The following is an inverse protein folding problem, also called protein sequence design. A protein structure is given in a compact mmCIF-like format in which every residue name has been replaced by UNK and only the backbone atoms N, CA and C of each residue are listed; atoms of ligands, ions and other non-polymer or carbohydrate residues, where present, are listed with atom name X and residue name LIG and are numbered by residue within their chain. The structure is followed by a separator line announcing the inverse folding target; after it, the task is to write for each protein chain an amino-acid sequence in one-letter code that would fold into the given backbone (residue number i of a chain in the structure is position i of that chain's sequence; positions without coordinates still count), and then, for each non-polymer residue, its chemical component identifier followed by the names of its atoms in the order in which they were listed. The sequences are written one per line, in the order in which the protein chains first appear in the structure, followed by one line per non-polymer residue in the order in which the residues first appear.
data_IF_340645020991
#
_entry.id   IF_340645020991
#
_cell.length_a   1.000
_cell.length_b   1.000
_cell.length_c   1.000
_cell.angle_alpha   90.00
_cell.angle_beta   90.00
_cell.angle_gamma   90.00
#
_symmetry.space_group_name_H-M   'P 1'
#
loop_
_entity.id
_entity.type
_entity.pdbx_description
1 polymer ?
#
# COMPACT_ATOMS: atom_id res chain seq x y z
N UNK A 1 -5.91 -26.60 22.95
CA UNK A 1 -4.42 -26.83 23.00
C UNK A 1 -3.98 -27.49 21.78
N UNK A 2 -3.59 -26.72 20.77
CA UNK A 2 -2.23 -26.99 20.43
C UNK A 2 -1.48 -28.17 19.45
N UNK A 3 -1.33 -28.12 18.24
CA UNK A 3 -0.02 -27.86 16.80
C UNK A 3 0.09 -29.22 17.12
N UNK A 4 0.52 -30.13 15.99
CA UNK A 4 1.41 -30.91 15.65
C UNK A 4 1.07 -31.52 14.15
N UNK A 5 1.65 -30.80 12.79
CA UNK A 5 2.40 -30.86 12.08
C UNK A 5 2.58 -32.26 11.48
N UNK A 6 2.70 -32.42 10.28
CA UNK A 6 3.43 -33.33 9.19
C UNK A 6 3.50 -33.43 8.16
N UNK A 7 4.11 -32.87 6.96
CA UNK A 7 4.29 -32.97 5.59
C UNK A 7 4.46 -34.33 5.27
N UNK A 8 4.04 -34.87 4.17
CA UNK A 8 5.28 -36.31 3.16
C UNK A 8 3.64 -37.41 2.83
N UNK A 9 3.67 -37.29 1.75
CA UNK A 9 4.33 -37.32 0.43
C UNK A 9 3.60 -37.99 -0.64
N UNK A 10 4.45 -37.78 -1.84
CA UNK A 10 4.49 -38.66 -3.64
C UNK A 10 3.22 -38.68 -4.03
N UNK A 11 2.70 -38.58 -5.45
CA UNK A 11 2.31 -39.33 -6.73
C UNK A 11 1.93 -40.40 -6.57
N UNK A 12 0.70 -40.70 -7.26
CA UNK A 12 0.28 -41.68 -8.10
C UNK A 12 -0.79 -41.72 -8.72
N UNK A 13 -1.40 -41.18 -10.42
CA UNK A 13 -2.62 -42.11 -10.96
C UNK A 13 -3.05 -41.05 -11.78
N UNK A 14 -3.19 -41.45 -12.84
CA UNK A 14 -3.46 -40.55 -14.41
C UNK A 14 -4.75 -41.13 -14.71
N UNK A 15 -5.58 -40.06 -14.94
CA UNK A 15 -7.16 -40.62 -15.25
C UNK A 15 -7.70 -39.74 -15.97
N UNK A 16 -7.50 -39.74 -17.67
CA UNK A 16 -8.07 -38.43 -18.93
C UNK A 16 -9.87 -38.36 -19.36
N UNK A 17 -10.23 -37.31 -18.74
CA UNK A 17 -11.09 -36.57 -19.69
C UNK A 17 -12.29 -36.76 -19.56
N UNK A 18 -13.67 -35.99 -19.93
CA UNK A 18 -13.59 -35.12 -21.21
C UNK A 18 -13.18 -33.53 -20.98
N UNK A 19 -12.67 -32.95 -22.09
CA UNK A 19 -12.51 -31.40 -22.30
C UNK A 19 -14.06 -30.83 -21.96
N UNK A 20 -14.02 -30.11 -21.34
CA UNK A 20 -15.13 -28.63 -21.95
C UNK A 20 -14.38 -27.69 -22.30
N UNK A 21 -14.04 -27.08 -23.74
CA UNK A 21 -13.81 -26.19 -24.42
C UNK A 21 -14.49 -25.29 -23.61
N UNK A 22 -13.78 -24.14 -22.72
CA UNK A 22 -13.09 -23.11 -22.37
C UNK A 22 -12.56 -22.57 -23.34
N UNK A 23 -12.99 -21.68 -24.11
CA UNK A 23 -11.67 -20.37 -24.87
C UNK A 23 -11.39 -20.14 -23.74
N UNK A 24 -9.91 -20.27 -22.99
CA UNK A 24 -9.24 -19.83 -22.15
C UNK A 24 -8.35 -18.63 -23.40
N UNK A 25 -8.98 -17.16 -23.30
CA UNK A 25 -8.61 -16.05 -23.63
C UNK A 25 -7.50 -16.22 -22.63
N UNK A 26 -6.39 -16.09 -22.99
CA UNK A 26 -5.27 -16.28 -22.74
C UNK A 26 -4.86 -14.52 -22.32
N UNK A 27 -5.41 -14.14 -21.30
CA UNK A 27 -5.45 -12.93 -20.52
C UNK A 27 -4.41 -13.20 -19.46
N UNK A 28 -3.00 -12.42 -20.61
CA UNK A 28 -1.64 -12.43 -19.47
C UNK A 28 -2.11 -11.86 -18.02
N UNK A 29 -1.95 -12.41 -17.24
CA UNK A 29 -2.85 -12.64 -15.67
C UNK A 29 -1.28 -11.28 -15.06
N UNK A 30 -1.92 -10.17 -15.29
CA UNK A 30 -1.38 -8.96 -14.97
C UNK A 30 -0.54 -8.75 -13.49
N UNK A 31 1.26 -8.48 -13.50
CA UNK A 31 1.52 -8.51 -12.08
C UNK A 31 0.79 -7.25 -11.00
N UNK A 32 0.68 -7.70 -9.62
CA UNK A 32 0.36 -5.97 -8.83
C UNK A 32 1.38 -5.03 -9.32
N UNK A 33 2.16 -5.12 -9.34
CA UNK A 33 3.07 -3.94 -9.59
C UNK A 33 2.44 -3.30 -11.31
N UNK A 34 2.63 -4.14 -12.17
CA UNK A 34 2.10 -3.42 -13.22
C UNK A 34 0.58 -2.98 -13.01
N UNK A 35 -0.18 -3.70 -12.12
CA UNK A 35 -1.61 -2.76 -11.92
C UNK A 35 -1.73 -1.63 -10.96
N UNK A 36 -0.61 -1.49 -10.11
CA UNK A 36 -0.65 -0.66 -9.29
C UNK A 36 0.27 0.73 -10.44
N UNK A 37 1.10 0.35 -11.25
CA UNK A 37 1.67 1.45 -12.20
C UNK A 37 0.21 1.39 -13.11
N UNK A 38 -0.32 1.54 -13.44
CA UNK A 38 -1.85 1.37 -13.86
C UNK A 38 -2.42 2.59 -13.37
N UNK A 39 -2.72 2.07 -11.70
CA UNK A 39 -3.58 3.02 -11.20
C UNK A 39 -3.00 4.20 -10.59
N UNK A 40 -1.84 4.33 -10.49
CA UNK A 40 -0.81 4.86 -10.63
C UNK A 40 -0.65 6.45 -11.94
N UNK A 41 -0.34 5.86 -12.62
CA UNK A 41 -0.66 6.74 -14.03
C UNK A 41 -2.18 7.39 -14.05
N UNK A 42 -2.82 6.24 -14.02
CA UNK A 42 -4.56 7.06 -14.17
C UNK A 42 -4.45 8.11 -13.13
N UNK A 43 -4.70 8.00 -12.00
CA UNK A 43 -4.81 9.18 -10.85
C UNK A 43 -3.68 10.28 -11.09
N UNK A 44 -1.99 10.33 -11.50
CA UNK A 44 -1.52 11.35 -11.78
C UNK A 44 -2.24 12.03 -12.84
N UNK A 45 -2.39 11.34 -13.98
CA UNK A 45 -2.88 12.47 -15.50
C UNK A 45 -4.29 12.72 -15.34
N UNK A 46 -5.08 12.29 -14.06
CA UNK A 46 -6.60 12.36 -14.05
C UNK A 46 -6.75 13.21 -12.98
N UNK A 47 -6.44 13.94 -12.09
CA UNK A 47 -6.12 14.35 -10.72
C UNK A 47 -4.99 15.38 -10.65
N UNK A 48 -5.52 16.32 -9.69
CA UNK A 48 -4.25 17.09 -9.02
C UNK A 48 -3.11 16.63 -8.16
N UNK A 49 -3.24 15.43 -7.87
CA UNK A 49 -2.59 14.49 -6.37
C UNK A 49 -1.09 15.04 -6.58
N UNK A 50 -0.99 14.90 -7.27
CA UNK A 50 1.01 15.69 -8.06
C UNK A 50 1.13 16.96 -7.03
N UNK A 51 0.80 18.25 -7.81
CA UNK A 51 0.50 19.32 -7.55
C UNK A 51 0.43 19.41 -5.99
N UNK A 52 -0.93 18.82 -5.40
CA UNK A 52 -1.05 19.09 -3.96
C UNK A 52 -0.39 18.63 -3.40
N UNK A 53 -0.07 17.70 -3.11
CA UNK A 53 1.36 16.63 -2.61
C UNK A 53 3.12 17.61 -2.95
N UNK A 54 2.87 18.05 -3.80
CA UNK A 54 4.30 18.65 -3.71
C UNK A 54 4.24 20.10 -3.47
N UNK A 55 2.99 20.69 -2.48
CA UNK A 55 2.79 21.83 -1.97
C UNK A 55 2.85 21.12 -0.45
N UNK A 56 2.10 20.19 -0.18
CA UNK A 56 2.27 19.55 1.35
C UNK A 56 3.47 18.75 1.93
N UNK A 57 4.28 18.20 0.83
CA UNK A 57 5.53 16.86 1.51
C UNK A 57 6.56 17.76 1.20
N UNK A 58 7.35 18.11 2.21
CA UNK A 58 8.77 18.06 2.12
C UNK A 58 9.72 17.42 1.18
N UNK A 59 10.66 17.34 0.36
CA UNK A 59 11.46 16.29 0.04
C UNK A 59 12.59 15.52 1.22
N UNK A 60 12.52 16.09 2.35
CA UNK A 60 13.15 15.25 3.32
C UNK A 60 12.36 14.22 4.13
N UNK A 61 10.96 14.81 4.08
CA UNK A 61 10.40 13.92 4.38
C UNK A 61 9.69 12.58 3.86
N UNK A 62 9.46 12.90 2.52
CA UNK A 62 9.51 12.32 1.29
C UNK A 62 10.15 10.88 1.20
N UNK A 63 11.69 11.20 1.63
CA UNK A 63 12.94 10.52 1.68
C UNK A 63 12.65 9.84 3.39
N UNK A 64 12.96 10.52 4.28
CA UNK A 64 12.44 9.84 5.23
C UNK A 64 11.32 8.46 5.39
N UNK A 65 10.49 8.80 4.84
CA UNK A 65 9.18 7.45 4.15
C UNK A 65 9.70 6.49 3.58
N UNK A 66 10.61 6.72 2.65
CA UNK A 66 11.26 6.18 1.66
C UNK A 66 11.97 5.04 2.25
N UNK A 67 12.80 5.70 2.96
CA UNK A 67 13.97 5.07 3.76
C UNK A 67 13.22 3.94 4.64
N UNK A 68 11.97 3.98 5.55
CA UNK A 68 12.20 3.53 6.38
C UNK A 68 11.00 2.41 5.34
N UNK A 69 9.88 2.53 4.38
CA UNK A 69 9.78 1.54 3.83
C UNK A 69 10.70 0.47 3.03
N UNK A 70 11.58 0.94 2.89
CA UNK A 70 13.18 0.20 2.40
C UNK A 70 13.59 -1.34 3.27
N UNK A 71 13.22 -0.29 4.48
CA UNK A 71 13.58 -1.92 5.63
C UNK A 71 12.83 -2.54 5.70
N UNK A 72 11.34 -2.19 5.64
CA UNK A 72 10.50 -3.55 5.29
C UNK A 72 9.64 -3.18 7.20
N UNK A 73 8.15 -2.46 6.78
CA UNK A 73 7.15 -3.09 7.87
C UNK A 73 7.38 -4.46 8.34
N UNK A 74 7.30 -5.37 8.07
CA UNK A 74 7.34 -6.75 8.94
C UNK A 74 8.72 -7.07 9.83
N UNK A 75 9.67 -6.17 9.46
CA UNK A 75 10.93 -6.57 10.52
C UNK A 75 10.52 -5.43 11.63
N UNK A 76 10.01 -4.01 11.52
CA UNK A 76 9.61 -3.38 12.47
C UNK A 76 8.68 -4.36 13.24
N UNK A 77 7.53 -4.81 12.92
CA UNK A 77 6.95 -5.74 13.79
C UNK A 77 7.56 -6.38 15.05
N UNK A 78 8.42 -6.98 14.51
CA UNK A 78 8.95 -8.53 14.93
C UNK A 78 10.35 -7.93 16.04
N UNK A 79 10.93 -6.45 16.55
CA UNK A 79 11.72 -6.47 16.59
C UNK A 79 11.74 -5.12 17.64
N UNK A 80 12.95 -4.86 19.24
CA UNK A 80 12.55 -3.84 19.74
C UNK A 80 14.55 -3.27 19.59
N UNK A 81 14.81 -2.00 18.72
CA UNK A 81 15.92 -1.36 18.54
C UNK A 81 15.97 -0.22 18.04
N UNK A 82 16.91 0.85 18.78
CA UNK A 82 16.63 2.32 18.45
C UNK A 82 16.18 2.62 16.88
N UNK A 83 17.00 2.11 15.72
CA UNK A 83 16.78 2.21 14.37
C UNK A 83 15.40 1.89 13.95
N UNK A 84 14.57 0.64 14.68
CA UNK A 84 13.37 0.85 14.28
C UNK A 84 12.21 1.61 15.34
N UNK A 85 12.85 2.49 16.01
CA UNK A 85 11.99 3.44 16.96
C UNK A 85 11.81 5.17 15.94
N UNK A 86 13.23 5.16 14.76
CA UNK A 86 13.09 5.95 13.71
C UNK A 86 12.30 5.30 12.91
N UNK A 87 12.31 4.37 12.72
CA UNK A 87 11.33 3.70 10.89
C UNK A 87 9.58 3.42 11.38
N UNK A 88 9.32 3.68 13.01
CA UNK A 88 8.38 3.41 13.66
C UNK A 88 7.83 4.97 13.16
N UNK A 89 8.27 5.90 13.80
CA UNK A 89 8.54 7.62 13.82
C UNK A 89 7.75 7.65 12.59
N UNK A 90 8.48 7.25 11.46
CA UNK A 90 8.40 8.10 10.06
C UNK A 90 7.00 7.06 9.66
N UNK A 91 7.11 5.74 9.69
CA UNK A 91 5.87 5.03 9.74
C UNK A 91 4.27 5.38 10.23
N UNK A 92 4.38 6.15 11.54
CA UNK A 92 3.54 6.71 11.78
C UNK A 92 3.14 7.99 11.15
N UNK A 93 3.86 8.67 10.97
CA UNK A 93 4.11 10.02 10.35
C UNK A 93 3.25 9.59 9.00
N UNK A 94 4.26 8.93 8.11
CA UNK A 94 3.21 8.82 7.00
C UNK A 94 1.85 8.65 6.72
N UNK A 95 1.70 7.08 7.83
CA UNK A 95 0.28 7.01 8.24
C UNK A 95 -1.05 7.80 8.63
N UNK A 96 -0.54 8.88 9.43
CA UNK A 96 -1.15 10.02 9.71
C UNK A 96 -1.46 11.14 8.63
N UNK A 97 -0.06 11.29 7.69
CA UNK A 97 -0.71 12.13 6.66
C UNK A 97 -1.26 11.62 5.53
N UNK A 98 -1.43 10.29 5.47
CA UNK A 98 -2.51 9.99 4.71
C UNK A 98 -3.66 10.00 4.83
N UNK A 99 -4.32 9.57 6.38
CA UNK A 99 -5.31 10.12 6.81
C UNK A 99 -6.00 11.43 6.87
N UNK A 100 -5.03 12.18 7.08
CA UNK A 100 -4.83 13.74 7.31
C UNK A 100 -5.55 14.04 6.22
N UNK A 101 -4.53 13.91 5.18
CA UNK A 101 -4.92 13.93 3.17
C UNK A 101 -6.28 13.78 3.10
N UNK A 102 -6.77 12.28 2.95
CA UNK A 102 -7.79 11.94 2.74
C UNK A 102 -9.34 12.90 3.46
N UNK A 103 -8.80 13.36 4.68
CA UNK A 103 -9.81 14.39 4.68
C UNK A 103 -9.89 15.61 4.06
N UNK A 104 -8.99 15.65 3.90
CA UNK A 104 -8.62 17.33 2.94
C UNK A 104 -9.59 17.04 1.52
N UNK A 105 -9.11 16.02 0.65
CA UNK A 105 -8.71 15.77 -0.13
C UNK A 105 -10.51 15.48 -0.80
N UNK A 106 -11.22 14.87 0.30
CA UNK A 106 -12.80 14.35 -0.10
C UNK A 106 -13.76 15.19 -0.78
N UNK A 107 -13.26 17.07 -0.35
CA UNK A 107 -13.44 17.70 -0.74
C UNK A 107 -13.08 18.70 -2.55
N UNK A 108 -12.24 18.40 -2.50
CA UNK A 108 -11.27 18.64 -3.40
C UNK A 108 -12.06 17.82 -5.37
N UNK A 109 -12.88 19.17 -5.72
CA UNK A 109 -13.37 18.65 -7.42
C UNK A 109 -12.27 18.03 -8.09
N UNK A 110 -10.75 17.61 -7.83
CA UNK A 110 -10.08 16.87 -8.65
C UNK A 110 -10.24 15.64 -8.10
N UNK A 111 -10.51 14.97 -7.02
CA UNK A 111 -11.06 13.91 -6.99
C UNK A 111 -11.88 13.10 -7.15
N UNK A 112 -12.95 13.77 -8.17
CA UNK A 112 -14.42 13.07 -7.86
C UNK A 112 -13.43 12.00 -9.30
N UNK A 113 -12.48 12.02 -9.85
CA UNK A 113 -12.08 11.16 -10.92
C UNK A 113 -10.79 10.15 -10.19
N UNK A 114 -10.79 10.09 -8.99
CA UNK A 114 -9.94 9.50 -8.60
C UNK A 114 -10.40 7.91 -8.98
N UNK A 115 -9.57 7.00 -9.21
CA UNK A 115 -9.86 5.01 -9.01
C UNK A 115 -9.29 4.77 -7.90
N UNK A 116 -10.03 3.97 -7.23
CA UNK A 116 -10.14 2.89 -6.25
C UNK A 116 -9.61 1.82 -6.70
N UNK A 117 -8.91 0.87 -5.11
CA UNK A 117 -9.27 -0.64 -5.70
C UNK A 117 -10.12 -1.55 -5.01
N UNK A 118 -10.36 -2.32 -5.12
CA UNK A 118 -11.58 -3.37 -4.12
C UNK A 118 -11.61 -3.43 -2.78
N UNK A 119 -10.27 -2.90 -2.26
CA UNK A 119 -9.92 -2.69 -0.94
C UNK A 119 -9.97 -1.24 0.06
N UNK A 120 -9.66 -0.95 -1.35
CA UNK A 120 -9.79 0.89 -0.53
C UNK A 120 -9.88 1.97 -1.04
N UNK A 121 -10.96 2.92 -0.86
CA UNK A 121 -11.47 3.59 -1.26
C UNK A 121 -10.47 4.51 -2.18
N UNK A 122 -11.15 5.52 -3.43
CA UNK A 122 -10.28 6.14 -4.94
C UNK A 122 -9.56 7.56 -4.18
N UNK A 123 -10.27 8.02 -3.12
CA UNK A 123 -8.72 8.97 -2.50
C UNK A 123 -7.97 8.83 -1.92
N UNK A 124 -8.14 7.71 -0.97
CA UNK A 124 -6.80 6.98 0.13
C UNK A 124 -5.82 6.44 -1.08
N UNK A 125 -6.48 5.49 -2.09
CA UNK A 125 -5.33 5.05 -3.41
C UNK A 125 -4.82 6.37 -4.33
N UNK A 126 -5.66 7.46 -4.47
CA UNK A 126 -4.63 8.60 -5.09
C UNK A 126 -3.74 9.10 -4.19
N UNK A 127 -3.81 9.54 -2.88
CA UNK A 127 -2.98 9.65 -2.05
C UNK A 127 -1.66 9.06 -2.03
N UNK A 128 -1.78 7.44 -2.30
CA UNK A 128 -1.07 6.34 -2.30
C UNK A 128 -0.34 6.75 -3.77
N UNK A 129 -1.03 6.67 -4.62
CA UNK A 129 -0.28 6.63 -6.27
C UNK A 129 0.48 7.93 -6.47
N UNK A 130 0.08 9.02 -5.62
CA UNK A 130 1.07 10.20 -5.35
C UNK A 130 2.21 10.05 -4.98
N UNK A 131 2.28 9.80 -3.67
CA UNK A 131 3.37 9.74 -2.84
C UNK A 131 4.50 8.44 -4.19
N UNK A 132 3.79 7.29 -3.85
CA UNK A 132 4.23 6.55 -5.13
C UNK A 132 5.09 7.46 -6.20
N UNK A 133 4.60 8.15 -7.03
CA UNK A 133 4.41 8.84 -8.22
C UNK A 133 6.03 9.92 -7.67
N UNK A 134 5.80 10.59 -6.90
CA UNK A 134 6.86 11.46 -6.42
C UNK A 134 8.27 10.60 -6.17
N UNK A 135 7.79 9.76 -4.97
CA UNK A 135 8.90 8.57 -4.87
C UNK A 135 9.85 7.93 -6.02
N UNK A 136 9.25 7.78 -7.45
CA UNK A 136 9.75 7.52 -8.42
C UNK A 136 10.86 8.91 -9.33
N UNK A 137 9.95 9.72 -9.06
CA UNK A 137 10.68 10.93 -10.02
C UNK A 137 12.08 11.35 -9.24
N UNK A 138 12.07 11.19 -7.72
CA UNK A 138 13.26 11.33 -7.03
C UNK A 138 14.05 10.44 -6.92
N UNK A 139 13.67 9.23 -7.74
CA UNK A 139 14.30 7.75 -7.50
C UNK A 139 14.30 7.28 -6.19
N UNK A 140 13.49 7.55 -5.35
CA UNK A 140 13.60 7.14 -4.24
C UNK A 140 13.50 5.43 -3.92
N UNK A 141 13.79 4.80 -2.75
CA UNK A 141 13.49 3.49 -2.99
C UNK A 141 12.44 3.20 -2.13
N UNK A 142 11.89 2.08 -1.60
CA UNK A 142 10.76 1.91 -0.97
C UNK A 142 9.26 2.34 -1.38
N UNK A 143 9.44 1.93 -2.07
CA UNK A 143 8.14 3.12 -3.23
C UNK A 143 6.77 2.24 -2.74
N UNK A 144 5.89 3.39 -2.27
CA UNK A 144 4.62 3.31 -1.81
C UNK A 144 3.57 2.60 -2.46
N UNK A 145 2.78 1.86 -1.75
CA UNK A 145 1.56 0.66 -2.36
C UNK A 145 0.83 0.42 -1.71
N UNK A 146 -0.64 0.09 -2.32
CA UNK A 146 -1.75 -0.42 -1.38
C UNK A 146 -1.62 -1.54 -0.61
N UNK A 147 -0.99 -2.31 -0.73
CA UNK A 147 -0.47 -3.34 0.22
C UNK A 147 0.28 -2.96 1.17
N UNK A 148 1.40 -1.96 0.84
CA UNK A 148 2.44 -1.09 2.44
C UNK A 148 1.56 -0.68 2.78
N UNK A 149 0.43 0.25 2.67
CA UNK A 149 -0.75 1.15 3.39
C UNK A 149 -1.70 0.02 4.41
N UNK A 150 -2.08 -1.17 3.76
CA UNK A 150 -2.86 -2.14 4.57
C UNK A 150 -1.88 -2.68 5.67
N UNK A 151 -0.88 -3.08 5.12
CA UNK A 151 0.35 -3.48 6.24
C UNK A 151 0.65 -2.41 7.86
N UNK A 152 0.75 -1.29 6.90
CA UNK A 152 0.74 0.18 8.63
C UNK A 152 -0.41 -0.24 9.30
N UNK A 153 -1.84 0.02 8.37
CA UNK A 153 -2.91 -0.03 8.69
C UNK A 153 -3.08 -0.98 10.18
N UNK A 154 -2.83 -2.65 9.42
CA UNK A 154 -2.55 -3.76 10.87
C UNK A 154 -1.80 -3.38 11.44
N UNK A 155 -0.53 -2.57 11.83
CA UNK A 155 0.38 -2.74 12.43
C UNK A 155 0.33 -2.14 13.50
N UNK A 156 -0.62 -0.64 13.37
CA UNK A 156 -1.05 0.77 14.08
C UNK A 156 -2.63 0.05 14.77
N UNK A 157 -3.31 -0.97 14.28
CA UNK A 157 -4.23 -1.49 14.97
C UNK A 157 -3.70 -2.54 16.10
N UNK A 158 -2.45 -3.44 15.63
CA UNK A 158 -2.60 -4.33 16.95
C UNK A 158 -1.46 -3.75 17.64
N UNK A 159 -0.81 -2.17 17.32
CA UNK A 159 0.08 -1.49 18.82
C UNK A 159 -1.28 -1.14 19.94
N UNK A 160 -2.44 -1.12 19.76
CA UNK A 160 -3.15 -0.41 20.27
C UNK A 160 -2.82 0.94 20.58
N UNK A 161 -2.19 1.81 19.76
CA UNK A 161 -2.46 3.17 19.40
C UNK A 161 -3.86 3.78 20.29
N UNK A 162 -4.24 4.50 21.48
CA UNK A 162 -5.33 5.11 21.86
C UNK A 162 -6.09 5.33 20.94
N UNK A 163 -7.39 4.89 20.47
CA UNK A 163 -8.25 5.59 19.84
C UNK A 163 -8.21 7.22 19.25
N UNK A 164 -7.50 8.10 18.32
CA UNK A 164 -8.24 8.89 18.46
C UNK A 164 -9.56 8.93 17.97
N UNK A 165 -10.61 8.64 18.69
CA UNK A 165 -11.74 7.98 18.97
C UNK A 165 -12.51 8.30 20.21
N UNK A 166 -12.15 9.41 21.60
CA UNK A 166 -13.39 9.39 22.35
C UNK A 166 -13.98 10.58 22.12
N UNK A 167 -14.97 10.17 21.00
CA UNK A 167 -15.92 11.58 21.07
C UNK A 167 -16.97 10.43 21.45
N UNK A 168 -17.43 11.53 22.39
CA UNK A 168 -18.70 11.74 23.63
C UNK A 168 -19.96 10.64 23.63
#
# INVERSE_FOLDING_TARGET
MIWRRFFRSCDRGVASLPQRKGEKTSLSKKSYEEEMDEVTRWNVENTDILRILRDDVADERLLAWSEALSKGIRKVIRRTSVELDTAYDNYLDLYKFIIHERIKLVKEPSMEKAKGTADLDPITVCIVCGIRALQQEFGLPGLMSTMRLKLLQRYFERMKLPSIGGIS
#
